data_IF_797779980550
#
_entry.id   IF_797779980550
#
_cell.length_a   1.000
_cell.length_b   1.000
_cell.length_c   1.000
_cell.angle_alpha   90.00
_cell.angle_beta   90.00
_cell.angle_gamma   90.00
#
_symmetry.space_group_name_H-M   'P 1'
#
loop_
_entity.id
_entity.type
_entity.pdbx_description
1 polymer ?
#
# COMPACT_ATOMS: atom_id res chain seq x y z
N UNK A 1 -33.61 5.75 63.41
CA UNK A 1 -34.08 5.15 61.76
C UNK A 1 -32.99 6.11 60.91
N UNK A 2 -31.82 4.51 60.54
CA UNK A 2 -30.87 5.13 59.37
C UNK A 2 -31.63 5.04 58.23
N UNK A 3 -30.95 6.20 57.42
CA UNK A 3 -31.26 6.22 55.71
C UNK A 3 -30.04 6.08 55.50
N UNK A 4 -30.07 4.24 54.45
CA UNK A 4 -29.01 4.30 53.52
C UNK A 4 -29.14 4.67 52.00
N UNK A 5 -28.23 5.65 51.78
CA UNK A 5 -28.73 6.14 50.34
C UNK A 5 -28.95 5.05 49.20
N UNK A 6 -29.39 4.94 48.34
CA UNK A 6 -29.34 3.08 47.33
C UNK A 6 -28.24 4.06 45.94
N UNK A 7 -27.35 3.38 46.45
CA UNK A 7 -26.72 3.40 44.48
C UNK A 7 -27.08 3.17 43.83
N UNK A 8 -27.14 4.07 42.81
CA UNK A 8 -27.97 3.68 41.20
C UNK A 8 -27.02 3.21 40.54
N UNK A 9 -26.60 2.18 40.16
CA UNK A 9 -25.65 1.42 39.10
C UNK A 9 -26.18 2.17 37.78
N UNK A 10 -25.82 3.11 37.51
CA UNK A 10 -25.89 3.26 35.52
C UNK A 10 -25.21 1.84 34.91
N UNK A 11 -26.09 1.32 34.12
CA UNK A 11 -25.75 0.35 33.56
C UNK A 11 -25.28 0.97 32.01
N UNK A 12 -23.46 0.99 32.05
CA UNK A 12 -23.21 1.25 30.69
C UNK A 12 -23.34 0.30 29.47
N UNK A 13 -24.33 0.54 28.68
CA UNK A 13 -25.28 -0.23 27.50
C UNK A 13 -23.22 -0.76 26.95
N UNK A 14 -22.59 -2.01 27.07
CA UNK A 14 -21.20 -1.63 25.95
C UNK A 14 -21.62 -2.43 24.85
N UNK A 15 -21.61 -1.38 23.93
CA UNK A 15 -21.89 -2.13 22.49
C UNK A 15 -20.31 -2.77 21.83
N UNK A 16 -20.57 -4.05 21.96
CA UNK A 16 -19.43 -4.88 20.86
C UNK A 16 -19.81 -4.61 19.68
N UNK A 17 -18.45 -3.91 19.14
CA UNK A 17 -18.88 -3.31 17.21
C UNK A 17 -18.90 -4.88 16.83
N UNK A 18 -19.94 -5.07 15.99
CA UNK A 18 -20.32 -6.29 15.02
C UNK A 18 -19.10 -5.99 14.03
N UNK A 19 -18.62 -6.93 13.53
CA UNK A 19 -17.79 -6.62 12.52
C UNK A 19 -18.58 -6.85 11.18
N UNK A 20 -18.32 -5.97 10.45
CA UNK A 20 -19.35 -6.24 8.94
C UNK A 20 -18.61 -7.24 8.35
N UNK A 21 -19.66 -7.94 7.68
CA UNK A 21 -19.17 -9.63 7.06
C UNK A 21 -18.76 -9.24 5.74
N UNK A 22 -19.46 -7.79 4.91
CA UNK A 22 -19.44 -7.74 4.04
C UNK A 22 -18.56 -6.45 3.74
N UNK A 23 -17.43 -6.31 3.34
CA UNK A 23 -16.02 -5.34 2.64
C UNK A 23 -16.70 -5.20 1.58
N UNK A 24 -17.27 -3.18 1.44
CA UNK A 24 -17.20 -2.86 -0.02
C UNK A 24 -15.74 -2.97 -0.65
N UNK A 25 -15.92 -2.75 -2.16
CA UNK A 25 -14.85 -2.79 -3.47
C UNK A 25 -14.26 -1.07 -2.61
N UNK A 26 -14.69 -0.36 -2.13
CA UNK A 26 -13.91 0.42 -2.34
C UNK A 26 -12.79 0.21 -0.96
N UNK A 27 -13.56 -0.88 0.20
CA UNK A 27 -12.15 -1.06 1.36
C UNK A 27 -11.41 -2.11 1.22
N UNK A 28 -11.92 -2.81 0.63
CA UNK A 28 -11.09 -3.91 0.65
C UNK A 28 -10.18 -4.13 0.17
N UNK A 29 -9.66 -3.08 -1.16
CA UNK A 29 -8.09 -3.29 -1.08
C UNK A 29 -7.20 -2.71 0.13
N UNK A 30 -7.45 -1.59 0.67
CA UNK A 30 -6.77 -1.68 2.50
C UNK A 30 -7.23 -2.51 3.11
N UNK A 31 -8.10 -3.25 3.18
CA UNK A 31 -8.69 -4.54 4.27
C UNK A 31 -7.24 -5.46 3.93
N UNK A 32 -6.58 -5.93 2.78
CA UNK A 32 -5.78 -6.87 2.52
C UNK A 32 -4.55 -6.12 2.53
N UNK A 33 -4.21 -4.46 2.89
CA UNK A 33 -2.71 -4.18 2.98
C UNK A 33 -2.56 -3.67 1.77
N UNK A 34 -3.13 -3.54 0.77
CA UNK A 34 -2.73 -3.76 -0.95
C UNK A 34 -3.11 -2.45 -1.65
N UNK A 35 -2.94 -1.96 -3.11
CA UNK A 35 -3.29 -1.10 -3.69
C UNK A 35 -4.54 -1.06 -4.27
N UNK A 36 -4.98 -0.38 -5.03
CA UNK A 36 -6.46 -0.90 -5.77
C UNK A 36 -6.20 -1.51 -6.99
N UNK A 37 -5.08 -0.99 -7.74
CA UNK A 37 -4.82 -1.55 -8.73
C UNK A 37 -4.75 -2.96 -8.98
N UNK A 38 -3.50 -3.00 -8.14
CA UNK A 38 -3.23 -5.13 -7.63
C UNK A 38 -4.57 -6.07 -7.11
N UNK A 39 -5.51 -5.16 -6.58
CA UNK A 39 -6.11 -5.65 -6.12
C UNK A 39 -7.62 -6.04 -7.19
N UNK A 40 -7.90 -5.26 -8.53
CA UNK A 40 -8.79 -5.33 -9.06
C UNK A 40 -7.87 -6.20 -10.17
N UNK A 41 -6.98 -6.47 -10.74
CA UNK A 41 -5.91 -7.62 -11.11
C UNK A 41 -5.74 -8.95 -10.50
N UNK A 42 -5.99 -8.62 -9.32
CA UNK A 42 -4.74 -10.42 -8.98
C UNK A 42 -6.11 -10.78 -7.80
N UNK A 43 -6.60 -9.87 -6.98
CA UNK A 43 -8.19 -10.87 -6.17
C UNK A 43 -9.54 -10.72 -6.78
N UNK A 44 -10.01 -9.42 -7.24
CA UNK A 44 -11.22 -9.46 -7.61
C UNK A 44 -11.53 -10.49 -8.69
N UNK A 45 -10.75 -10.79 -9.27
CA UNK A 45 -11.57 -11.85 -10.58
C UNK A 45 -11.67 -13.03 -9.93
N UNK A 46 -10.80 -13.45 -8.98
CA UNK A 46 -11.02 -14.70 -8.03
C UNK A 46 -12.10 -14.94 -7.52
N UNK A 47 -12.09 -13.57 -6.64
CA UNK A 47 -13.67 -13.43 -5.77
C UNK A 47 -14.67 -13.85 -5.83
N UNK A 48 -15.64 -14.16 -5.48
CA UNK A 48 -17.58 -13.79 -5.80
C UNK A 48 -17.66 -12.57 -5.45
N UNK A 49 -18.37 -11.54 -6.79
CA UNK A 49 -18.79 -10.50 -6.11
C UNK A 49 -20.34 -10.44 -6.01
N UNK A 50 -20.99 -9.27 -4.56
CA UNK A 50 -21.85 -9.26 -4.35
C UNK A 50 -21.92 -8.36 -4.16
N UNK A 51 -23.86 -8.06 -5.50
CA UNK A 51 -24.17 -7.00 -5.24
C UNK A 51 -25.16 -6.31 -4.26
N UNK A 52 -24.54 -5.09 -3.85
CA UNK A 52 -25.79 -4.59 -2.12
C UNK A 52 -26.77 -2.91 -3.39
N UNK A 53 -28.02 -4.29 -3.13
CA UNK A 53 -28.71 -2.65 -3.54
C UNK A 53 -27.92 -2.39 -5.27
N UNK A 54 -28.57 -1.37 -5.56
CA UNK A 54 -28.02 -0.82 -6.95
C UNK A 54 -27.22 -0.53 -7.63
N UNK A 55 -26.02 0.05 -6.75
CA UNK A 55 -24.80 0.10 -7.46
C UNK A 55 -23.62 -0.28 -6.37
N UNK A 56 -24.37 -0.75 -5.26
CA UNK A 56 -23.19 -1.72 -4.53
C UNK A 56 -22.70 -2.67 -4.99
N UNK A 57 -21.14 -2.80 -4.77
CA UNK A 57 -20.24 -4.29 -4.80
C UNK A 57 -19.53 -4.52 -3.25
N UNK A 58 -19.63 -5.63 -3.31
CA UNK A 58 -19.04 -5.86 -1.76
C UNK A 58 -18.28 -7.54 -2.01
N UNK A 59 -17.26 -7.56 -1.14
CA UNK A 59 -16.84 -8.54 -1.28
C UNK A 59 -16.99 -9.82 0.56
N UNK A 60 -17.21 -11.10 0.59
CA UNK A 60 -17.29 -11.72 2.22
C UNK A 60 -15.75 -11.29 2.14
N UNK A 61 -15.70 -11.13 4.23
CA UNK A 61 -14.36 -11.19 4.20
C UNK A 61 -14.33 -12.59 4.57
N UNK A 62 -14.66 -13.88 5.12
CA UNK A 62 -13.96 -14.82 4.45
C UNK A 62 -13.31 -15.11 3.43
N UNK A 63 -14.02 -15.08 2.33
CA UNK A 63 -13.21 -15.10 1.13
C UNK A 63 -12.19 -14.46 0.63
N UNK A 64 -11.88 -13.00 1.37
CA UNK A 64 -10.86 -11.98 1.37
C UNK A 64 -9.77 -12.77 2.01
N UNK A 65 -10.16 -13.55 3.56
CA UNK A 65 -9.20 -14.33 4.03
C UNK A 65 -8.76 -15.94 3.67
N UNK A 66 -9.37 -16.38 3.09
CA UNK A 66 -9.32 -17.46 2.22
C UNK A 66 -8.18 -17.10 1.37
N UNK A 67 -9.01 -16.51 0.59
CA UNK A 67 -7.76 -15.86 -0.43
C UNK A 67 -5.88 -15.86 -0.12
N UNK A 68 -5.89 -14.75 1.59
CA UNK A 68 -4.47 -14.69 1.61
C UNK A 68 -4.19 -15.93 2.09
N UNK A 69 -5.14 -16.80 2.82
CA UNK A 69 -4.25 -18.22 2.80
C UNK A 69 -3.85 -19.04 2.75
N UNK A 70 -4.40 -18.51 1.23
CA UNK A 70 -4.21 -19.68 -0.39
C UNK A 70 -2.60 -19.01 -1.13
N UNK A 71 -2.64 -17.91 -1.02
CA UNK A 71 -1.32 -16.71 -0.93
C UNK A 71 -0.10 -17.12 -0.44
N UNK A 72 -0.43 -17.82 1.07
CA UNK A 72 0.46 -17.65 2.39
C UNK A 72 0.80 -19.37 1.75
N UNK A 73 -0.44 -20.29 1.63
CA UNK A 73 0.24 -21.52 1.60
C UNK A 73 0.99 -21.66 0.15
N UNK A 74 0.75 -20.40 -1.18
CA UNK A 74 1.79 -20.51 -2.35
C UNK A 74 2.91 -20.14 -1.56
N UNK A 75 3.14 -19.35 -1.19
CA UNK A 75 4.28 -18.60 -0.30
C UNK A 75 5.30 -19.62 0.52
N UNK A 76 4.58 -20.44 1.44
CA UNK A 76 5.08 -21.18 2.36
C UNK A 76 5.37 -22.92 1.60
N UNK A 77 5.50 -22.56 0.17
CA UNK A 77 6.49 -23.52 -0.40
C UNK A 77 7.61 -22.91 -1.25
N UNK A 78 9.03 -22.76 -0.14
CA UNK A 78 10.04 -22.24 -0.70
C UNK A 78 10.44 -24.13 -0.60
N UNK A 79 10.84 -24.20 -2.48
CA UNK A 79 12.00 -25.33 -2.25
C UNK A 79 13.48 -24.78 -1.39
N UNK A 80 13.35 -25.30 -0.53
CA UNK A 80 14.75 -24.77 -0.02
C UNK A 80 16.19 -24.50 -0.18
N UNK A 81 16.29 -24.00 -1.66
CA UNK A 81 17.09 -23.63 -2.61
C UNK A 81 16.89 -22.02 -2.93
N UNK A 82 15.72 -21.14 -2.36
CA UNK A 82 15.72 -19.98 -3.10
C UNK A 82 15.62 -19.29 -1.55
N UNK A 83 15.43 -19.23 -0.32
CA UNK A 83 15.58 -18.59 0.46
C UNK A 83 17.34 -17.32 0.88
N UNK A 84 17.78 -17.69 0.32
CA UNK A 84 19.74 -17.33 0.20
C UNK A 84 19.59 -16.52 -1.06
N UNK A 85 18.28 -15.89 -1.59
CA UNK A 85 18.48 -14.79 -2.39
C UNK A 85 17.80 -13.76 -1.59
N UNK A 86 17.05 -13.80 -1.18
CA UNK A 86 15.74 -12.85 -0.81
C UNK A 86 16.73 -12.01 0.24
N UNK A 87 18.02 -11.44 -0.22
CA UNK A 87 18.46 -10.03 0.13
C UNK A 87 17.82 -9.11 0.10
N UNK A 88 16.81 -8.90 0.47
CA UNK A 88 15.98 -7.72 0.61
C UNK A 88 16.23 -6.80 -0.49
N UNK A 89 15.59 -6.30 -1.72
CA UNK A 89 15.81 -5.61 -2.85
C UNK A 89 15.74 -4.14 -2.08
N UNK A 90 17.01 -3.43 -2.20
CA UNK A 90 17.94 -2.34 -2.01
C UNK A 90 17.74 -1.91 -3.44
N UNK A 91 16.31 -1.68 -3.97
CA UNK A 91 16.54 0.14 -4.61
C UNK A 91 14.93 0.52 -4.96
N UNK A 92 14.94 1.50 -4.30
CA UNK A 92 13.75 2.49 -4.35
C UNK A 92 13.75 2.84 -5.62
N UNK A 93 13.02 1.84 -6.50
CA UNK A 93 12.69 2.61 -7.78
C UNK A 93 11.08 2.99 -7.50
N UNK A 94 11.62 4.85 -7.93
CA UNK A 94 10.86 5.78 -8.27
C UNK A 94 9.86 5.70 -9.74
N UNK A 95 8.46 5.93 -9.87
CA UNK A 95 7.55 5.94 -10.68
C UNK A 95 8.27 6.22 -11.69
N UNK A 96 7.65 5.56 -13.13
CA UNK A 96 8.05 5.95 -14.06
C UNK A 96 7.18 7.02 -15.11
N UNK A 97 7.28 8.39 -14.84
CA UNK A 97 6.40 9.55 -15.21
C UNK A 97 6.79 9.49 -16.47
N UNK A 98 5.97 8.92 -17.81
CA UNK A 98 6.06 9.10 -19.34
C UNK A 98 5.48 10.08 -19.44
N UNK A 99 6.70 11.00 -20.51
CA UNK A 99 6.28 12.26 -20.98
C UNK A 99 7.60 12.62 -22.12
N UNK A 100 7.17 12.66 -23.40
CA UNK A 100 8.20 12.78 -24.30
C UNK A 100 9.10 13.02 -24.18
N UNK A 101 9.51 11.92 -25.47
CA UNK A 101 11.09 12.16 -26.37
C UNK A 101 10.91 13.39 -27.12
N UNK A 102 12.05 14.27 -26.67
CA UNK A 102 12.84 14.88 -27.28
C UNK A 102 14.05 14.76 -27.56
N UNK A 103 14.78 14.05 -28.78
CA UNK A 103 16.04 13.67 -29.21
C UNK A 103 16.96 15.28 -29.53
N UNK A 104 18.08 15.28 -28.53
CA UNK A 104 18.64 16.83 -28.78
C UNK A 104 20.22 16.15 -28.86
N UNK A 105 20.55 15.65 -29.93
CA UNK A 105 22.10 15.20 -30.95
C UNK A 105 23.16 16.41 -30.83
N UNK A 106 23.30 16.95 -29.31
CA UNK A 106 24.58 17.62 -29.53
C UNK A 106 25.97 16.71 -28.41
N UNK A 107 26.65 15.65 -29.15
CA UNK A 107 27.72 15.64 -28.32
C UNK A 107 28.40 16.68 -27.70
N UNK A 108 28.34 17.42 -26.63
CA UNK A 108 29.66 18.56 -25.52
C UNK A 108 30.28 17.50 -25.02
N UNK A 109 31.66 17.74 -25.95
CA UNK A 109 33.16 17.37 -25.58
C UNK A 109 33.07 17.59 -23.96
N UNK A 110 33.66 16.52 -23.41
CA UNK A 110 33.83 16.55 -22.05
C UNK A 110 34.67 17.42 -21.24
N UNK A 111 35.21 18.13 -22.09
CA UNK A 111 36.10 19.73 -21.97
C UNK A 111 35.32 20.41 -21.37
N UNK A 112 34.03 20.91 -22.11
CA UNK A 112 33.67 21.76 -21.71
C UNK A 112 32.74 21.44 -20.21
N UNK A 113 32.41 20.55 -19.50
CA UNK A 113 31.95 20.18 -18.26
C UNK A 113 33.29 20.02 -17.28
N UNK A 114 34.17 19.84 -17.48
CA UNK A 114 35.37 20.38 -16.46
C UNK A 114 35.38 21.50 -16.19
N UNK A 115 35.24 22.75 -17.21
CA UNK A 115 35.16 23.93 -17.36
C UNK A 115 34.23 24.24 -16.26
N UNK A 116 33.40 24.21 -16.68
CA UNK A 116 31.86 24.54 -16.11
C UNK A 116 31.81 23.88 -14.03
N UNK A 117 32.16 22.92 -14.14
CA UNK A 117 32.52 22.58 -12.93
C UNK A 117 33.37 23.32 -11.94
N UNK A 118 34.94 23.89 -12.71
CA UNK A 118 35.88 24.66 -12.08
C UNK A 118 34.89 26.12 -12.02
N UNK A 119 34.52 26.89 -12.80
CA UNK A 119 33.42 27.78 -12.76
C UNK A 119 32.59 27.73 -11.20
N UNK A 120 32.01 26.68 -11.16
CA UNK A 120 30.81 26.65 -10.23
C UNK A 120 31.24 27.12 -8.85
N UNK A 121 32.68 25.95 -8.72
CA UNK A 121 33.03 25.59 -7.24
C UNK A 121 34.12 27.47 -7.59
N UNK A 122 34.62 27.54 -8.11
CA UNK A 122 35.12 29.50 -7.91
C UNK A 122 33.93 30.21 -7.53
N UNK A 123 32.39 30.35 -8.40
CA UNK A 123 31.77 31.02 -7.47
C UNK A 123 31.09 31.10 -6.04
N UNK A 124 31.86 30.53 -5.14
CA UNK A 124 31.28 31.28 -3.86
C UNK A 124 31.56 32.71 -3.10
N UNK A 125 30.46 33.06 -3.44
CA UNK A 125 30.32 34.73 -2.54
C UNK A 125 30.61 34.66 -1.15
N UNK A 126 31.46 35.39 -0.67
CA UNK A 126 31.80 35.77 0.62
C UNK A 126 30.87 36.66 1.20
N UNK A 127 30.07 36.03 2.44
CA UNK A 127 29.25 37.57 2.37
C UNK A 127 30.16 37.91 3.93
N UNK A 128 30.07 39.23 3.51
CA UNK A 128 30.95 40.42 4.94
C UNK A 128 29.84 41.48 4.53
#
# INVERSE_FOLDING_TARGET
MQFMPTKTFKTSKTFTPLLPRLIRIKDAPFYLGMDKNRFNQEVRPQLTEMKIGTQGIAFDRLDLDAWVDDLKSRSEQPDTHQLENIEWQKDHRDSPKGTNSGISTKSSKERDFTKALALAILKKPNAT
#
